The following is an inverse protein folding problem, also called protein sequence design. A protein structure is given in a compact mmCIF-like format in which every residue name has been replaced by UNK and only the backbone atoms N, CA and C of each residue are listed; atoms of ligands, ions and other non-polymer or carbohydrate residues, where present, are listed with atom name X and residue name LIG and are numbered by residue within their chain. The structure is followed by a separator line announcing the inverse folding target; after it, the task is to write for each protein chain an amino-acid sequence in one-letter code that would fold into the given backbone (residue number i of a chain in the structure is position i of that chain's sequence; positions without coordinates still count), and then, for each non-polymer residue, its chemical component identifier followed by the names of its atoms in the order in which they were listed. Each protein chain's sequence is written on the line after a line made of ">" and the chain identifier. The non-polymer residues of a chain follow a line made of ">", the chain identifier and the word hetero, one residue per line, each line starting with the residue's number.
data_IF_989223072585
#
_entry.id   IF_989223072585
#
_cell.length_a   1.000
_cell.length_b   1.000
_cell.length_c   1.000
_cell.angle_alpha   90.00
_cell.angle_beta   90.00
_cell.angle_gamma   90.00
#
_symmetry.space_group_name_H-M   'P 1'
#
loop_
_entity.id
_entity.type
_entity.pdbx_description
1 polymer ?
#
# COMPACT_ATOMS: atom_id res chain seq x y z
N UNK A 1 20.32 15.12 2.06
CA UNK A 1 19.11 15.76 1.46
C UNK A 1 18.20 15.37 0.56
N UNK A 2 19.23 15.05 -0.39
CA UNK A 2 18.64 14.12 -1.63
C UNK A 2 18.04 13.17 -1.28
N UNK A 3 18.63 12.31 -0.39
CA UNK A 3 18.74 10.91 -0.06
C UNK A 3 17.11 10.76 1.41
N UNK A 4 16.56 12.08 1.56
CA UNK A 4 15.11 12.07 1.96
C UNK A 4 14.00 11.81 1.14
N UNK A 5 14.12 12.14 -0.25
CA UNK A 5 13.20 12.63 -0.87
C UNK A 5 13.31 11.36 -2.21
N UNK A 6 12.29 10.05 -1.95
CA UNK A 6 12.60 9.37 -3.27
C UNK A 6 12.24 9.48 -4.13
N UNK A 7 10.90 10.50 -4.42
CA UNK A 7 10.30 10.79 -6.14
C UNK A 7 11.48 12.06 -6.75
N UNK A 8 12.36 12.80 -5.69
CA UNK A 8 13.46 13.87 -6.24
C UNK A 8 15.03 12.69 -6.78
N UNK A 9 14.60 11.48 -6.55
CA UNK A 9 15.84 11.07 -6.32
C UNK A 9 15.20 9.78 -7.67
N UNK A 10 14.50 9.53 -7.97
CA UNK A 10 13.78 8.79 -9.11
C UNK A 10 13.86 9.69 -10.27
N UNK A 11 13.23 11.24 -10.16
CA UNK A 11 13.62 12.08 -11.00
C UNK A 11 14.97 12.07 -11.73
N UNK A 12 15.53 12.39 -10.82
CA UNK A 12 16.78 13.19 -10.71
C UNK A 12 17.84 11.60 -11.72
N UNK A 13 17.48 10.48 -11.38
CA UNK A 13 18.02 9.12 -12.01
C UNK A 13 17.42 9.00 -13.71
N UNK A 14 15.80 9.24 -13.84
CA UNK A 14 15.53 9.13 -14.86
C UNK A 14 15.59 10.72 -15.63
N UNK A 15 16.56 11.56 -15.56
CA UNK A 15 17.05 12.60 -16.35
C UNK A 15 15.57 13.74 -16.55
N UNK A 16 14.52 13.59 -16.09
CA UNK A 16 13.19 14.42 -16.12
C UNK A 16 13.60 15.71 -15.54
N UNK A 17 14.55 16.15 -14.73
CA UNK A 17 14.24 17.61 -13.63
C UNK A 17 15.31 18.33 -14.19
N UNK A 18 14.88 19.66 -14.08
CA UNK A 18 15.95 20.58 -14.37
C UNK A 18 16.98 20.78 -13.03
N UNK A 19 17.96 20.43 -13.18
CA UNK A 19 19.17 20.67 -12.17
C UNK A 19 18.92 22.27 -11.73
N UNK A 20 19.03 22.97 -12.31
CA UNK A 20 19.33 24.15 -11.30
C UNK A 20 17.48 24.61 -10.52
N UNK A 21 16.40 24.23 -11.07
CA UNK A 21 15.26 24.21 -10.57
C UNK A 21 15.06 23.52 -9.28
N UNK A 22 15.40 22.04 -9.46
CA UNK A 22 15.68 21.48 -8.21
C UNK A 22 16.37 21.97 -7.30
N UNK A 23 17.84 22.67 -7.31
CA UNK A 23 18.30 23.05 -6.53
C UNK A 23 18.18 24.52 -6.05
N UNK A 24 16.98 25.30 -6.74
CA UNK A 24 16.88 26.59 -6.21
C UNK A 24 15.48 25.65 -4.85
N UNK A 25 14.69 25.13 -5.24
CA UNK A 25 13.78 24.48 -4.62
C UNK A 25 14.45 24.00 -2.90
N UNK A 26 15.89 23.27 -3.51
CA UNK A 26 15.95 22.70 -2.19
C UNK A 26 16.75 23.91 -1.42
N UNK A 27 17.53 25.11 -1.60
CA UNK A 27 18.00 26.16 -1.02
C UNK A 27 16.66 26.73 -0.22
N UNK A 28 15.58 26.82 -0.93
CA UNK A 28 14.44 27.41 -0.63
C UNK A 28 13.70 26.61 0.87
N UNK A 29 13.64 25.35 0.42
CA UNK A 29 13.27 23.86 1.70
C UNK A 29 13.89 23.95 2.80
N UNK A 30 14.93 23.89 2.39
CA UNK A 30 16.13 23.58 3.35
C UNK A 30 16.88 24.53 4.09
N UNK A 31 16.44 26.10 3.69
CA UNK A 31 17.51 27.18 4.36
C UNK A 31 18.63 26.99 3.81
N UNK A 32 19.14 26.29 3.14
CA UNK A 32 20.55 26.52 2.56
C UNK A 32 20.90 27.58 1.77
N UNK A 33 20.79 28.61 1.92
CA UNK A 33 21.23 29.57 1.25
C UNK A 33 22.44 30.02 1.30
N UNK A 34 22.63 29.46 2.23
CA UNK A 34 25.06 29.88 2.46
C UNK A 34 25.65 28.92 1.41
N UNK A 35 25.09 27.72 0.94
CA UNK A 35 25.91 27.14 0.36
C UNK A 35 25.80 27.11 -1.36
N UNK A 36 24.96 28.16 -1.95
CA UNK A 36 25.83 28.72 -3.20
C UNK A 36 24.49 28.20 -3.98
N UNK A 37 24.24 28.49 -5.08
CA UNK A 37 23.17 27.87 -6.15
C UNK A 37 24.03 26.60 -6.77
N UNK A 38 25.20 27.16 -7.30
CA UNK A 38 26.60 26.19 -8.39
C UNK A 38 27.00 25.35 -7.35
N UNK A 39 27.04 24.90 -6.09
CA UNK A 39 27.97 24.17 -5.35
C UNK A 39 26.48 22.89 -5.09
N UNK A 40 25.22 23.46 -4.80
CA UNK A 40 23.62 22.65 -4.57
C UNK A 40 23.99 21.99 -6.18
N UNK A 41 23.77 22.64 -7.15
CA UNK A 41 24.10 22.55 -8.85
C UNK A 41 24.76 20.92 -9.25
N UNK A 42 26.33 21.21 -8.55
CA UNK A 42 27.52 20.32 -8.62
C UNK A 42 26.94 19.23 -7.74
N UNK A 43 26.72 19.32 -6.81
CA UNK A 43 26.31 17.83 -5.80
C UNK A 43 24.92 17.48 -6.32
N UNK A 44 23.97 17.84 -7.22
CA UNK A 44 23.15 17.33 -7.48
C UNK A 44 23.48 16.50 -9.01
N UNK A 45 24.37 16.98 -9.51
CA UNK A 45 24.87 15.65 -10.89
C UNK A 45 26.25 14.87 -10.32
N UNK A 46 26.18 14.74 -9.06
CA UNK A 46 27.02 13.66 -8.65
C UNK A 46 26.24 13.08 -8.29
N UNK A 47 25.28 12.99 -8.12
CA UNK A 47 24.31 12.22 -7.62
C UNK A 47 23.04 11.96 -8.33
N UNK A 48 23.29 12.21 -9.60
CA UNK A 48 23.07 11.54 -10.95
C UNK A 48 23.65 10.61 -10.72
N UNK A 49 25.02 10.51 -10.87
CA UNK A 49 25.99 8.83 -11.63
C UNK A 49 25.89 8.01 -10.50
N UNK A 50 24.82 7.89 -9.24
CA UNK A 50 24.83 6.35 -8.87
C UNK A 50 23.02 5.82 -9.52
N UNK A 51 24.29 4.10 -10.32
CA UNK A 51 23.45 3.89 -11.28
C UNK A 51 22.41 2.93 -10.39
N UNK A 52 22.02 2.81 -8.88
CA UNK A 52 21.30 1.50 -8.27
C UNK A 52 20.09 1.85 -8.79
N UNK A 53 19.60 2.65 -9.08
CA UNK A 53 18.17 3.12 -9.58
C UNK A 53 17.04 2.06 -10.72
N UNK A 54 18.26 1.89 -11.64
CA UNK A 54 17.69 1.13 -12.90
C UNK A 54 17.21 0.30 -12.59
N UNK A 55 17.89 -0.84 -11.86
CA UNK A 55 18.61 -1.96 -11.61
C UNK A 55 16.54 -2.37 -10.66
N UNK A 56 16.76 -1.56 -9.29
CA UNK A 56 15.63 -1.96 -8.70
C UNK A 56 14.18 -1.29 -9.53
N UNK A 57 13.93 -0.64 -10.25
CA UNK A 57 13.38 -0.55 -11.20
C UNK A 57 12.69 -1.40 -12.33
N UNK A 58 13.62 -1.90 -12.66
CA UNK A 58 13.55 -3.34 -13.47
C UNK A 58 13.50 -4.53 -12.82
N UNK A 59 13.98 -4.99 -11.53
CA UNK A 59 13.52 -6.16 -10.49
C UNK A 59 12.26 -5.65 -10.16
N UNK A 60 11.09 -4.43 -9.60
CA UNK A 60 10.43 -3.76 -9.59
C UNK A 60 8.99 -4.36 -11.23
N UNK A 61 9.88 -4.03 -12.28
CA UNK A 61 8.74 -4.10 -13.40
C UNK A 61 8.62 -5.90 -13.64
N UNK A 62 9.64 -6.66 -13.41
CA UNK A 62 9.42 -8.11 -13.77
C UNK A 62 9.21 -8.33 -12.43
N UNK A 63 8.91 -8.52 -11.61
CA UNK A 63 7.78 -8.43 -10.07
C UNK A 63 6.10 -8.98 -10.69
N UNK A 64 6.03 -7.73 -11.25
CA UNK A 64 4.69 -7.02 -11.24
C UNK A 64 4.23 -8.03 -12.98
N UNK A 65 5.41 -7.92 -13.95
CA UNK A 65 4.91 -8.69 -14.99
C UNK A 65 4.38 -10.12 -14.81
N UNK A 66 5.23 -10.87 -13.78
CA UNK A 66 4.89 -11.81 -13.07
C UNK A 66 3.47 -12.18 -12.41
N UNK A 67 3.06 -10.95 -11.72
CA UNK A 67 2.21 -10.73 -10.86
C UNK A 67 0.52 -11.63 -11.26
N UNK A 68 -0.45 -12.22 -10.76
CA UNK A 68 -1.51 -12.85 -10.53
C UNK A 68 -2.47 -11.84 -9.81
N UNK A 69 -3.33 -11.15 -10.51
CA UNK A 69 -4.23 -10.56 -10.03
C UNK A 69 -5.53 -10.71 -9.73
N UNK A 70 -6.25 -11.07 -8.81
CA UNK A 70 -7.66 -11.20 -8.30
C UNK A 70 -8.44 -10.54 -8.22
N UNK A 71 -9.39 -10.23 -8.09
CA UNK A 71 -10.66 -9.51 -7.54
C UNK A 71 -11.91 -10.21 -7.10
N UNK A 72 -12.18 -9.49 -5.72
CA UNK A 72 -13.50 -10.34 -5.12
C UNK A 72 -14.31 -9.06 -4.70
N UNK A 73 -15.70 -9.00 -4.92
CA UNK A 73 -16.60 -7.75 -4.40
C UNK A 73 -17.65 -8.61 -3.46
N UNK A 74 -18.33 -7.64 -2.94
CA UNK A 74 -19.14 -7.62 -1.85
C UNK A 74 -18.24 -8.33 -0.50
N UNK A 75 -17.37 -7.54 0.19
CA UNK A 75 -16.37 -7.72 1.39
C UNK A 75 -17.06 -6.54 2.34
N UNK A 76 -17.24 -6.82 3.65
CA UNK A 76 -17.68 -6.24 4.51
C UNK A 76 -16.05 -6.31 5.53
N UNK A 77 -15.90 -5.39 6.41
CA UNK A 77 -15.23 -5.06 7.30
C UNK A 77 -15.95 -4.91 8.52
N UNK A 78 -15.60 -5.22 9.84
CA UNK A 78 -15.83 -5.07 11.33
C UNK A 78 -14.60 -4.57 12.29
N UNK A 79 -15.02 -3.57 12.46
CA UNK A 79 -13.65 -2.79 13.61
C UNK A 79 -14.29 -2.94 14.60
N UNK A 80 -13.02 -3.95 15.62
CA UNK A 80 -13.88 -3.84 17.04
C UNK A 80 -12.27 -3.48 17.99
N UNK A 81 -13.34 -3.16 19.38
CA UNK A 81 -12.34 -2.70 20.31
C UNK A 81 -12.45 -3.67 21.34
N UNK A 82 -11.27 -4.73 20.54
CA UNK A 82 -10.99 -5.82 21.34
C UNK A 82 -9.35 -6.19 21.80
N UNK A 83 -9.21 -7.39 22.38
CA UNK A 83 -7.99 -7.87 22.54
C UNK A 83 -8.04 -9.04 21.71
N UNK A 84 -7.15 -9.38 21.11
CA UNK A 84 -6.64 -11.12 20.61
C UNK A 84 -7.37 -12.15 21.33
N UNK A 85 -7.33 -12.22 22.64
CA UNK A 85 -7.30 -13.23 23.51
C UNK A 85 -8.83 -13.31 23.65
N UNK A 86 -9.60 -12.11 23.93
CA UNK A 86 -10.63 -11.91 23.85
C UNK A 86 -11.78 -12.59 22.66
N UNK A 87 -11.10 -12.27 21.36
CA UNK A 87 -11.29 -13.19 20.18
C UNK A 87 -11.02 -14.30 20.15
N UNK A 88 -9.92 -14.91 20.78
CA UNK A 88 -9.99 -16.15 20.43
C UNK A 88 -10.89 -16.80 21.26
N UNK A 89 -11.37 -16.42 22.39
CA UNK A 89 -11.92 -17.28 23.53
C UNK A 89 -13.61 -17.39 22.46
N UNK A 90 -14.04 -16.07 22.21
CA UNK A 90 -15.34 -16.10 21.87
C UNK A 90 -15.42 -16.97 20.41
N UNK A 91 -14.50 -16.72 19.42
CA UNK A 91 -14.25 -18.18 18.28
C UNK A 91 -14.08 -19.39 18.41
N UNK A 92 -13.53 -19.84 19.26
CA UNK A 92 -13.72 -21.45 20.48
C UNK A 92 -15.23 -21.38 20.70
N UNK A 93 -15.56 -20.44 20.99
CA UNK A 93 -17.07 -20.74 21.57
C UNK A 93 -18.52 -20.40 20.45
N UNK A 94 -18.07 -20.15 19.68
CA UNK A 94 -19.13 -19.58 17.95
C UNK A 94 -19.00 -20.72 16.83
N UNK A 95 -18.36 -22.23 17.38
CA UNK A 95 -18.73 -23.47 16.12
C UNK A 95 -18.36 -22.67 14.83
N UNK A 96 -18.54 -23.13 13.98
CA UNK A 96 -17.71 -23.54 12.69
C UNK A 96 -18.64 -21.83 11.94
N UNK A 97 -17.18 -21.28 11.77
CA UNK A 97 -17.35 -19.59 11.29
C UNK A 97 -16.85 -19.75 9.67
N UNK A 98 -17.65 -19.13 9.00
CA UNK A 98 -17.34 -18.72 7.37
C UNK A 98 -15.69 -18.26 7.18
N UNK A 99 -15.13 -18.03 6.34
CA UNK A 99 -13.83 -17.57 5.90
C UNK A 99 -14.10 -16.46 6.39
N UNK A 100 -12.73 -15.58 6.48
CA UNK A 100 -12.81 -14.60 6.96
C UNK A 100 -11.00 -14.00 7.29
N UNK A 101 -10.53 -12.64 7.22
CA UNK A 101 -9.52 -12.72 7.19
C UNK A 101 -9.24 -11.44 8.61
N UNK A 102 -8.29 -11.61 9.15
CA UNK A 102 -7.89 -11.06 10.43
C UNK A 102 -6.95 -9.75 10.14
N UNK A 103 -6.80 -8.43 10.79
CA UNK A 103 -6.04 -7.94 11.16
C UNK A 103 -6.06 -7.19 12.64
N UNK A 104 -4.94 -7.72 13.42
CA UNK A 104 -5.02 -7.41 14.66
C UNK A 104 -4.24 -6.33 14.94
N UNK A 105 -4.40 -4.97 15.29
CA UNK A 105 -3.31 -3.74 15.66
C UNK A 105 -3.50 -3.97 17.43
N UNK A 106 -2.59 -3.33 18.20
CA UNK A 106 -2.80 -3.04 19.40
C UNK A 106 -4.00 -2.91 20.27
N UNK A 107 -4.56 -1.98 19.85
CA UNK A 107 -5.86 -1.47 20.83
C UNK A 107 -7.08 -1.76 19.71
N UNK A 108 -7.32 -2.32 18.07
CA UNK A 108 -8.52 -3.07 17.64
C UNK A 108 -7.80 -3.86 16.44
N UNK A 109 -9.41 -4.75 16.19
CA UNK A 109 -8.77 -5.95 14.98
C UNK A 109 -9.98 -5.64 14.12
N UNK A 110 -9.66 -5.79 12.85
CA UNK A 110 -10.38 -5.47 11.80
C UNK A 110 -10.96 -7.16 11.49
N UNK A 111 -12.00 -7.40 11.04
CA UNK A 111 -12.11 -9.00 10.13
C UNK A 111 -12.60 -8.62 9.21
N UNK A 112 -12.35 -8.99 8.22
CA UNK A 112 -12.51 -8.87 6.79
C UNK A 112 -13.60 -10.34 6.52
N UNK A 113 -14.53 -10.13 5.74
CA UNK A 113 -15.67 -11.09 5.43
C UNK A 113 -16.00 -11.02 4.21
N UNK A 114 -17.16 -12.05 4.02
CA UNK A 114 -18.11 -11.97 3.22
C UNK A 114 -19.08 -10.90 3.05
N UNK A 115 -19.59 -9.86 2.97
CA UNK A 115 -21.09 -9.02 3.02
C UNK A 115 -22.11 -9.53 3.70
N UNK A 116 -22.45 -10.79 2.90
CA UNK A 116 -23.50 -11.56 3.69
C UNK A 116 -23.38 -12.16 5.17
N UNK A 117 -21.89 -12.62 5.19
CA UNK A 117 -21.57 -13.05 6.95
C UNK A 117 -21.90 -11.70 7.88
N UNK A 118 -22.05 -10.38 7.37
CA UNK A 118 -21.51 -9.27 8.36
C UNK A 118 -22.83 -9.92 9.79
N UNK A 119 -24.06 -9.81 9.62
CA UNK A 119 -24.73 -9.83 10.96
C UNK A 119 -24.72 -11.33 11.21
N UNK A 120 -23.90 -12.27 11.60
CA UNK A 120 -23.48 -13.75 11.84
C UNK A 120 -22.18 -13.04 12.42
N UNK A 121 -21.60 -12.07 11.97
CA UNK A 121 -20.28 -11.59 12.71
C UNK A 121 -20.58 -11.06 13.48
N UNK A 122 -21.75 -9.75 13.34
CA UNK A 122 -21.93 -8.84 14.08
C UNK A 122 -22.38 -8.97 15.49
N UNK A 123 -23.35 -10.45 15.84
CA UNK A 123 -24.20 -10.67 16.66
C UNK A 123 -23.12 -11.61 17.60
N UNK A 124 -21.60 -11.77 17.59
CA UNK A 124 -20.75 -12.04 18.02
C UNK A 124 -20.37 -11.08 19.33
N UNK A 125 -20.53 -10.13 19.02
CA UNK A 125 -20.05 -9.05 19.82
C UNK A 125 -20.91 -7.80 20.38
N UNK A 126 -20.63 -7.49 21.24
CA UNK A 126 -21.48 -6.47 21.90
C UNK A 126 -21.25 -4.99 21.50
N UNK A 127 -22.52 -4.38 21.23
CA UNK A 127 -22.44 -2.82 20.31
C UNK A 127 -21.34 -1.89 20.73
N UNK A 128 -20.75 -2.04 21.76
CA UNK A 128 -19.90 -1.05 22.75
C UNK A 128 -18.60 -1.76 22.19
N UNK A 129 -18.65 -2.63 21.57
CA UNK A 129 -16.78 -3.68 21.43
C UNK A 129 -17.00 -2.92 20.05
N UNK A 130 -18.00 -2.65 19.26
CA UNK A 130 -18.05 -2.14 17.98
C UNK A 130 -17.73 -0.76 17.24
N UNK A 131 -16.68 -0.40 16.81
CA UNK A 131 -16.10 0.71 16.71
C UNK A 131 -16.71 0.76 15.22
N UNK A 132 -16.57 0.00 14.14
CA UNK A 132 -16.88 0.66 12.91
C UNK A 132 -17.53 -0.63 12.09
N UNK A 133 -18.03 -0.33 11.30
CA UNK A 133 -18.99 -1.30 10.35
C UNK A 133 -18.75 -1.32 9.05
N UNK A 134 -18.48 -1.53 7.77
CA UNK A 134 -17.89 -1.21 6.38
C UNK A 134 -18.49 -1.93 5.45
N UNK A 135 -19.06 -2.00 4.72
CA UNK A 135 -19.67 -2.44 3.67
C UNK A 135 -19.37 -2.44 2.54
N UNK A 136 -19.83 -2.87 0.92
CA UNK A 136 -19.49 -2.64 -0.03
C UNK A 136 -18.10 -2.26 -0.39
N UNK A 137 -17.27 -2.80 -0.07
CA UNK A 137 -16.08 -3.14 -0.24
C UNK A 137 -15.76 -4.23 -1.11
N UNK A 138 -14.45 -3.80 -1.73
CA UNK A 138 -13.85 -5.34 -2.87
C UNK A 138 -12.25 -5.17 -2.60
N UNK A 139 -11.74 -6.63 -2.68
CA UNK A 139 -10.39 -7.04 -2.41
C UNK A 139 -9.80 -7.11 -4.04
N UNK A 140 -8.92 -6.68 -3.81
CA UNK A 140 -7.95 -7.09 -5.18
C UNK A 140 -6.43 -7.68 -4.58
N UNK A 141 -6.32 -8.89 -4.86
CA UNK A 141 -5.65 -9.90 -4.39
C UNK A 141 -4.44 -9.98 -5.08
N UNK A 142 -3.12 -9.63 -4.94
CA UNK A 142 -2.08 -9.37 -6.03
C UNK A 142 -0.83 -10.64 -5.47
N UNK A 143 -0.88 -11.54 -6.13
CA UNK A 143 -0.15 -12.79 -5.88
C UNK A 143 1.17 -12.10 -6.91
N UNK A 144 2.65 -12.22 -5.89
CA UNK A 144 3.39 -11.89 -6.82
C UNK A 144 4.97 -13.24 -6.04
N UNK A 145 5.69 -13.22 -6.67
CA UNK A 145 6.98 -14.18 -6.42
C UNK A 145 7.55 -14.10 -5.28
N UNK A 146 8.23 -15.28 -4.57
CA UNK A 146 8.88 -15.12 -3.56
C UNK A 146 10.19 -13.87 -3.21
N UNK A 147 10.70 -13.37 -4.37
CA UNK A 147 11.44 -12.41 -4.63
C UNK A 147 10.73 -11.28 -3.99
N UNK A 148 9.35 -10.93 -4.09
CA UNK A 148 9.08 -9.30 -3.53
C UNK A 148 9.01 -8.93 -1.86
N UNK A 149 9.31 -10.21 -1.64
CA UNK A 149 9.40 -10.46 0.08
C UNK A 149 10.88 -9.38 -0.39
N UNK A 150 11.97 -9.72 -0.32
CA UNK A 150 12.83 -9.39 -0.24
C UNK A 150 13.20 -7.66 -0.92
N UNK A 151 12.15 -7.38 -2.17
CA UNK A 151 12.17 -6.32 -2.66
C UNK A 151 11.57 -5.19 -2.73
N UNK A 152 12.64 -3.80 -2.26
CA UNK A 152 12.13 -2.80 -1.83
C UNK A 152 11.13 -2.14 -2.94
N UNK A 153 10.07 -1.59 -2.33
CA UNK A 153 9.23 -0.58 -2.96
C UNK A 153 8.01 -1.38 -3.46
N UNK A 154 7.74 -2.55 -3.59
CA UNK A 154 6.71 -3.08 -3.65
C UNK A 154 5.32 -2.89 -3.18
N UNK A 155 5.61 -2.27 -2.18
CA UNK A 155 3.85 -1.78 -1.52
C UNK A 155 3.96 0.15 -1.81
N UNK A 156 5.07 0.27 -2.43
CA UNK A 156 5.48 1.77 -2.89
C UNK A 156 4.16 1.96 -3.53
N UNK A 157 4.96 1.08 -4.86
CA UNK A 157 4.38 1.26 -5.99
C UNK A 157 3.07 0.77 -6.19
N UNK A 158 2.29 -0.46 -5.75
CA UNK A 158 1.28 -0.44 -5.96
C UNK A 158 0.16 0.76 -5.49
N UNK A 159 0.46 1.74 -4.06
CA UNK A 159 0.14 2.61 -2.97
C UNK A 159 0.13 3.61 -3.97
N UNK A 160 1.09 3.74 -5.01
CA UNK A 160 1.44 5.15 -5.28
C UNK A 160 0.00 4.78 -7.19
N UNK A 161 0.33 4.14 -7.71
CA UNK A 161 -0.34 3.67 -8.79
C UNK A 161 -1.97 3.70 -8.46
N UNK A 162 -2.62 3.29 -7.23
CA UNK A 162 -4.15 3.92 -6.68
C UNK A 162 -4.31 5.15 -6.46
N UNK A 163 -3.12 5.57 -5.76
CA UNK A 163 -3.20 6.99 -5.44
C UNK A 163 -3.15 7.57 -6.94
N UNK A 164 -2.59 7.35 -7.79
CA UNK A 164 -2.85 8.07 -9.13
C UNK A 164 -4.28 8.08 -9.56
N UNK A 165 -4.49 6.92 -9.76
CA UNK A 165 -5.66 6.71 -9.83
C UNK A 165 -7.05 7.25 -9.21
N UNK A 166 -6.50 8.52 -8.19
CA UNK A 166 -7.51 8.59 -7.07
C UNK A 166 -8.16 7.60 -6.50
N UNK A 167 -7.72 7.04 -5.93
CA UNK A 167 -8.50 5.36 -5.37
C UNK A 167 -7.94 5.15 -3.76
N UNK A 168 -8.63 5.26 -2.65
CA UNK A 168 -8.38 5.64 -1.73
C UNK A 168 -8.46 3.75 -1.05
N UNK A 169 -7.34 3.28 -0.82
CA UNK A 169 -7.25 2.28 0.02
C UNK A 169 -7.85 2.38 1.53
N UNK A 170 -9.01 1.19 1.82
CA UNK A 170 -8.95 1.33 3.12
C UNK A 170 -8.13 0.13 4.31
N UNK A 171 -7.81 -1.16 3.36
CA UNK A 171 -7.00 -1.76 4.09
C UNK A 171 -6.07 -2.44 3.11
N UNK A 172 -4.81 -2.56 3.70
CA UNK A 172 -3.59 -2.95 2.89
C UNK A 172 -3.11 -4.01 4.10
N UNK A 173 -3.13 -5.20 3.39
CA UNK A 173 -2.78 -6.56 4.18
C UNK A 173 -1.69 -7.19 3.37
N UNK A 174 -0.37 -7.19 3.90
CA UNK A 174 0.77 -7.87 3.09
C UNK A 174 0.38 -9.32 4.19
N UNK A 175 0.74 -10.43 3.15
CA UNK A 175 0.80 -11.66 3.58
C UNK A 175 1.40 -12.15 2.58
N UNK A 176 2.91 -12.19 2.55
CA UNK A 176 3.67 -12.58 1.02
C UNK A 176 3.48 -14.27 1.12
N UNK A 177 3.25 -14.79 -0.52
CA UNK A 177 3.26 -13.85 -1.42
C UNK A 177 2.10 -12.98 -1.75
N UNK A 178 1.29 -12.74 -1.10
CA UNK A 178 0.16 -11.78 -1.57
C UNK A 178 -0.76 -10.87 -0.87
N UNK A 179 -0.80 -9.93 -1.77
CA UNK A 179 -0.90 -7.93 -0.70
C UNK A 179 -2.44 -8.04 -1.27
N UNK A 180 -2.98 -8.04 -0.46
CA UNK A 180 -4.48 -7.60 -0.32
C UNK A 180 -5.15 -6.56 -0.26
N UNK A 181 -5.44 -5.94 -1.39
CA UNK A 181 -5.94 -4.49 -1.42
C UNK A 181 -7.85 -4.23 -1.35
N UNK A 182 -7.82 -3.78 -0.02
CA UNK A 182 -9.38 -2.93 -0.51
C UNK A 182 -9.39 -1.87 -0.68
N UNK A 183 -10.53 -1.71 -1.47
CA UNK A 183 -11.25 -0.15 -1.71
C UNK A 183 -12.54 -0.53 -1.85
N UNK A 184 -12.96 0.74 -1.89
CA UNK A 184 -14.36 1.27 -2.04
C UNK A 184 -15.07 -0.15 -3.25
N UNK A 185 -15.87 -0.62 -3.29
CA UNK A 185 -16.69 -1.39 -4.50
C UNK A 185 -16.79 -0.59 -6.22
N UNK A 186 -16.97 0.44 -5.62
CA UNK A 186 -17.47 0.91 -6.78
C UNK A 186 -15.96 1.77 -7.57
N UNK A 187 -14.61 1.67 -6.81
CA UNK A 187 -13.43 1.68 -7.16
C UNK A 187 -12.79 0.49 -8.12
N UNK A 188 -13.78 -0.63 -7.92
CA UNK A 188 -12.65 -2.06 -8.08
C UNK A 188 -12.17 -2.03 -9.65
N UNK A 189 -13.05 -1.37 -10.57
CA UNK A 189 -12.30 -1.91 -11.95
C UNK A 189 -11.16 -0.98 -12.34
N UNK A 190 -11.44 0.05 -11.87
CA UNK A 190 -10.47 1.52 -12.30
C UNK A 190 -9.38 0.81 -11.16
N UNK A 191 -9.31 0.59 -10.19
CA UNK A 191 -8.59 -0.34 -8.82
C UNK A 191 -7.68 -1.41 -9.74
N UNK A 192 -8.74 -2.18 -10.46
CA UNK A 192 -8.08 -3.41 -11.14
C UNK A 192 -6.74 -3.30 -12.39
N UNK A 193 -7.19 -2.15 -12.81
CA UNK A 193 -6.76 -1.70 -14.51
C UNK A 193 -5.52 -0.97 -13.93
N UNK A 194 -5.35 -0.44 -12.90
CA UNK A 194 -4.55 0.46 -12.19
C UNK A 194 -3.09 -0.20 -11.72
N UNK A 195 -3.40 -1.67 -10.98
CA UNK A 195 -2.54 -2.75 -10.37
C UNK A 195 -2.22 -3.35 -11.96
N UNK A 196 -2.76 -3.64 -13.05
CA UNK A 196 -2.11 -3.93 -14.16
C UNK A 196 -1.21 -3.53 -14.66
N UNK A 197 -1.32 -1.99 -14.81
CA UNK A 197 -0.53 -1.64 -15.29
C UNK A 197 0.54 -1.79 -14.55
N UNK A 198 1.10 -2.09 -13.54
CA UNK A 198 2.51 -1.98 -13.17
C UNK A 198 3.23 -3.03 -13.66
N UNK A 199 3.07 -4.07 -14.46
CA UNK A 199 3.04 -4.93 -15.28
C UNK A 199 3.60 -5.03 -16.75
N UNK A 200 3.33 -3.85 -17.18
CA UNK A 200 3.50 -3.23 -18.43
C UNK A 200 4.37 -2.56 -18.77
#
# INVERSE_FOLDING_TARGET
>A
MLQLDLAIQKDISRQIIITRALAKYLINKYGIAQAGLDAVISSIRRFESEEKFEEEEKTLQFIFKEAVVSTRNNVACITLSLTMNDLVKRWANAGKLPPARLTAGRRTIKIMMDQPDISMFKAMFASDEVIKIEENLSEICVVVGDRSVLTKGVMARISNELALANINIHELIVCPPEFLIYVKQSDIVRAHESVLKLGQ
#
